data_IF_038430766215
#
_entry.id   IF_038430766215
#
_cell.length_a   1.000
_cell.length_b   1.000
_cell.length_c   1.000
_cell.angle_alpha   90.00
_cell.angle_beta   90.00
_cell.angle_gamma   90.00
#
_symmetry.space_group_name_H-M   'P 1'
#
loop_
_entity.id
_entity.type
_entity.pdbx_description
1 polymer ?
#
# COMPACT_ATOMS: atom_id res chain seq x y z
N UNK A 1 8.04 -5.37 5.26
CA UNK A 1 6.41 -5.01 4.60
C UNK A 1 6.67 -3.55 4.53
N UNK A 2 6.13 -3.05 3.22
CA UNK A 2 5.75 -1.75 2.76
C UNK A 2 4.21 -1.60 2.88
N UNK A 3 4.09 -0.27 3.46
CA UNK A 3 2.65 -0.33 3.58
C UNK A 3 2.30 1.01 2.85
N UNK A 4 1.49 0.95 1.90
CA UNK A 4 1.21 2.43 0.98
C UNK A 4 0.03 3.02 1.14
N UNK A 5 -0.04 4.18 1.79
CA UNK A 5 -1.20 5.23 2.28
C UNK A 5 -1.51 5.97 1.05
N UNK A 6 -2.47 6.03 -0.04
CA UNK A 6 -2.74 7.07 -1.02
C UNK A 6 -4.63 7.19 -1.02
N UNK A 7 -5.08 8.08 -1.39
CA UNK A 7 -6.40 8.00 -1.54
C UNK A 7 -6.76 7.74 -2.50
N UNK A 8 -5.36 7.38 -3.98
CA UNK A 8 -5.88 7.48 -5.37
C UNK A 8 -5.44 6.23 -5.42
N UNK A 9 -6.59 5.55 -6.18
CA UNK A 9 -6.46 3.93 -6.39
C UNK A 9 -5.33 3.52 -7.27
N UNK A 10 -5.38 3.98 -8.21
CA UNK A 10 -4.48 4.19 -9.51
C UNK A 10 -3.03 3.86 -8.84
N UNK A 11 -2.72 5.43 -7.99
CA UNK A 11 -1.27 5.49 -7.91
C UNK A 11 -1.00 4.02 -6.92
N UNK A 12 -2.04 4.18 -5.66
CA UNK A 12 -1.95 2.42 -5.07
C UNK A 12 -1.53 1.46 -5.61
N UNK A 13 -2.02 0.94 -6.89
CA UNK A 13 -1.64 -0.29 -7.49
C UNK A 13 -0.75 -0.23 -8.11
N UNK A 14 0.18 0.99 -9.08
CA UNK A 14 1.06 1.63 -9.69
C UNK A 14 2.45 1.07 -8.63
N UNK A 15 2.38 1.58 -7.67
CA UNK A 15 3.38 1.86 -6.35
C UNK A 15 3.23 0.53 -6.18
N UNK A 16 2.20 -0.44 -5.87
CA UNK A 16 2.16 -1.89 -5.42
C UNK A 16 2.86 -2.99 -6.55
N UNK A 17 2.31 -2.51 -7.45
CA UNK A 17 3.10 -3.35 -8.48
C UNK A 17 4.33 -3.24 -8.61
N UNK A 18 4.98 -2.02 -8.78
CA UNK A 18 6.26 -1.85 -8.75
C UNK A 18 7.15 -2.43 -7.51
N UNK A 19 6.82 -2.04 -6.48
CA UNK A 19 7.40 -3.24 -5.10
C UNK A 19 7.22 -4.80 -4.93
N UNK A 20 6.24 -4.77 -5.18
CA UNK A 20 6.07 -6.07 -5.51
C UNK A 20 7.32 -7.13 -6.62
N UNK A 21 7.05 -6.43 -7.56
CA UNK A 21 8.37 -6.81 -8.85
C UNK A 21 10.08 -6.72 -8.01
N UNK A 22 9.88 -5.39 -7.10
CA UNK A 22 11.18 -5.52 -6.34
C UNK A 22 11.66 -6.83 -5.73
N UNK A 23 9.85 -7.54 -5.16
CA UNK A 23 10.38 -8.64 -3.96
C UNK A 23 9.91 -8.18 -2.28
N UNK A 24 9.76 -7.25 -2.54
CA UNK A 24 8.82 -6.34 -1.30
C UNK A 24 7.45 -6.88 -0.72
N UNK A 25 6.98 -7.40 0.25
CA UNK A 25 5.70 -7.65 0.91
C UNK A 25 4.97 -6.41 1.09
N UNK A 26 4.18 -5.65 0.24
CA UNK A 26 3.56 -4.37 0.14
C UNK A 26 1.87 -5.10 0.46
N UNK A 27 0.95 -3.68 1.67
CA UNK A 27 -0.13 -3.73 1.82
C UNK A 27 -0.07 -2.41 1.42
N UNK A 28 -1.76 -2.06 1.06
CA UNK A 28 -2.05 -0.97 0.84
C UNK A 28 -3.62 -0.55 1.69
N UNK A 29 -3.44 0.83 2.11
CA UNK A 29 -4.88 1.87 2.47
C UNK A 29 -4.89 3.06 1.70
N UNK A 30 -6.35 3.01 2.02
CA UNK A 30 -6.73 4.34 1.01
C UNK A 30 -6.93 5.41 1.69
N UNK A 31 -6.46 5.19 3.34
CA UNK A 31 -6.21 6.47 4.05
C UNK A 31 -5.71 6.12 5.30
N UNK A 32 -5.63 6.83 6.79
CA UNK A 32 -4.76 6.54 7.45
C UNK A 32 -5.83 5.81 8.54
N UNK A 33 -7.06 5.80 8.26
CA UNK A 33 -7.68 4.89 9.30
C UNK A 33 -7.65 3.17 8.94
N UNK A 34 -7.84 3.10 7.78
CA UNK A 34 -7.62 1.60 6.88
C UNK A 34 -6.06 1.15 7.14
N UNK A 35 -5.03 2.12 7.30
CA UNK A 35 -3.57 1.91 7.23
C UNK A 35 -3.26 1.15 8.77
N UNK A 36 -4.32 1.77 10.03
CA UNK A 36 -4.11 1.61 10.78
C UNK A 36 -4.62 0.50 11.36
N UNK A 37 -5.23 -0.30 10.48
CA UNK A 37 -6.06 -1.54 11.03
C UNK A 37 -5.22 -2.66 10.45
N UNK A 38 -4.51 -2.35 9.13
CA UNK A 38 -3.49 -3.09 8.75
C UNK A 38 -2.63 -3.06 9.66
N UNK A 39 -1.99 -2.47 10.69
CA UNK A 39 -0.99 -2.52 11.36
C UNK A 39 -1.65 -2.44 13.19
N UNK A 40 -2.55 -2.49 13.03
CA UNK A 40 -3.13 -3.38 14.45
C UNK A 40 -2.80 -4.45 14.88
#
# INVERSE_FOLDING_TARGET
MILIIDDDSAVRSSLSFMLKRAGYEVKTAPGPREAMDIVS
#
